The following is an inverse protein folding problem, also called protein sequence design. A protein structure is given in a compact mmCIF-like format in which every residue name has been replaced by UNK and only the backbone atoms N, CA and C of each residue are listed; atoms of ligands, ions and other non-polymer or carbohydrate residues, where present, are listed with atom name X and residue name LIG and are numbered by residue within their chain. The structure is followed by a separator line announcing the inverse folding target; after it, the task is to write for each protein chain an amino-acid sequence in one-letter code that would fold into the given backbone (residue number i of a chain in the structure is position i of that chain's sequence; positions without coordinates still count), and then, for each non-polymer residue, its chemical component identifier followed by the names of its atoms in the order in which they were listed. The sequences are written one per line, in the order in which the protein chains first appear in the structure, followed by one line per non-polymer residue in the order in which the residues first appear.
data_IF_636895127360
#
_entry.id   IF_636895127360
#
_cell.length_a   1.000
_cell.length_b   1.000
_cell.length_c   1.000
_cell.angle_alpha   90.00
_cell.angle_beta   90.00
_cell.angle_gamma   90.00
#
_symmetry.space_group_name_H-M   'P 1'
#
loop_
_entity.id
_entity.type
_entity.pdbx_description
1 polymer ?
#
# COMPACT_ATOMS: atom_id res chain seq x y z
N UNK A 1 9.05 13.30 -1.21
CA UNK A 1 7.91 13.47 -2.30
C UNK A 1 7.61 12.82 -2.66
N UNK A 2 6.40 12.36 -2.91
CA UNK A 2 5.71 10.65 -3.22
C UNK A 2 5.07 11.17 -4.42
N UNK A 3 5.47 10.48 -5.33
CA UNK A 3 4.42 10.31 -6.73
C UNK A 3 2.96 10.11 -6.41
N UNK A 4 2.94 9.33 -5.65
CA UNK A 4 1.52 8.87 -5.37
C UNK A 4 1.41 8.12 -3.90
N UNK A 5 0.12 7.29 -3.25
CA UNK A 5 -0.08 6.56 -2.71
C UNK A 5 -0.94 4.90 -3.54
N UNK A 6 -1.06 4.43 -2.84
CA UNK A 6 -1.51 3.05 -2.77
C UNK A 6 -2.62 3.11 -1.33
N UNK A 7 -4.07 2.19 -1.85
CA UNK A 7 -5.15 2.22 -0.54
C UNK A 7 -5.79 0.67 -0.94
N UNK A 8 -6.04 0.60 0.14
CA UNK A 8 -6.97 -0.67 -0.06
C UNK A 8 -8.41 -0.42 0.00
N UNK A 9 -8.87 0.67 -0.33
CA UNK A 9 -10.01 0.93 -0.46
C UNK A 9 -10.14 2.78 -0.25
N UNK A 10 -11.28 3.24 -0.07
CA UNK A 10 -11.24 4.89 -0.11
C UNK A 10 -13.05 4.76 1.12
N UNK A 11 -13.09 6.32 0.64
CA UNK A 11 -14.12 7.12 1.76
C UNK A 11 -15.11 7.58 0.53
N UNK A 12 -16.44 7.31 0.60
CA UNK A 12 -17.16 7.91 -0.46
C UNK A 12 -18.33 8.40 0.75
N UNK A 13 -18.91 10.00 0.60
CA UNK A 13 -19.95 10.35 1.39
C UNK A 13 -19.40 10.08 3.02
N UNK A 14 -18.22 9.62 2.97
CA UNK A 14 -17.91 9.58 4.63
C UNK A 14 -18.46 8.14 4.74
N UNK A 15 -18.43 7.09 4.27
CA UNK A 15 -18.40 6.03 4.29
C UNK A 15 -17.36 5.29 4.30
N UNK A 16 -16.46 4.63 4.90
CA UNK A 16 -15.35 3.82 4.30
C UNK A 16 -16.30 2.57 3.38
N UNK A 17 -15.27 2.75 1.87
CA UNK A 17 -15.80 1.67 1.25
C UNK A 17 -14.44 0.62 1.04
N UNK A 18 -14.40 -0.39 1.48
CA UNK A 18 -13.36 -1.49 0.95
C UNK A 18 -13.52 -2.06 -0.44
N UNK A 19 -12.05 -2.18 -1.05
CA UNK A 19 -12.09 -2.49 -2.41
C UNK A 19 -11.19 -4.03 -3.04
N UNK A 20 -11.50 -5.08 -3.57
CA UNK A 20 -11.10 -6.08 -3.90
C UNK A 20 -9.50 -5.60 -4.36
N UNK A 21 -9.25 -4.80 -5.36
CA UNK A 21 -8.94 -4.09 -5.82
C UNK A 21 -7.88 -3.08 -5.45
N UNK A 22 -6.83 -2.75 -5.62
CA UNK A 22 -5.88 -1.58 -4.86
C UNK A 22 -6.42 -0.69 -6.08
N UNK A 23 -6.01 0.82 -5.00
CA UNK A 23 -7.19 2.48 -5.84
C UNK A 23 -5.49 2.68 -5.40
N UNK A 24 -4.95 3.55 -6.73
CA UNK A 24 -3.53 4.77 -6.91
C UNK A 24 -4.35 6.03 -6.65
N UNK A 25 -3.69 6.99 -5.82
CA UNK A 25 -3.87 8.20 -6.20
C UNK A 25 -2.32 8.70 -6.66
N UNK A 26 -2.38 9.94 -7.05
CA UNK A 26 -1.55 10.78 -7.61
C UNK A 26 -2.07 11.96 -8.00
N UNK A 27 -1.03 13.51 -8.09
CA UNK A 27 -1.73 14.85 -8.67
C UNK A 27 -1.06 15.13 -9.80
N UNK A 28 -0.01 13.62 -10.48
CA UNK A 28 0.46 14.22 -11.79
C UNK A 28 -0.78 13.27 -12.78
N UNK A 29 -1.02 14.28 -13.89
CA UNK A 29 -1.90 13.49 -14.69
C UNK A 29 -1.27 12.69 -15.65
N UNK A 30 0.01 12.52 -16.05
CA UNK A 30 0.72 11.43 -16.67
C UNK A 30 1.19 10.42 -15.82
N UNK A 31 1.10 10.45 -14.43
CA UNK A 31 1.02 9.19 -13.81
C UNK A 31 -0.08 8.70 -13.67
N UNK A 32 -1.04 9.39 -13.24
CA UNK A 32 -2.63 8.63 -13.34
C UNK A 32 -2.56 8.29 -14.80
N UNK A 33 -2.41 8.53 -15.58
CA UNK A 33 -2.51 7.82 -16.93
C UNK A 33 -2.18 6.91 -17.08
N UNK A 34 -0.48 6.59 -16.83
CA UNK A 34 0.08 5.13 -16.92
C UNK A 34 -1.02 4.31 -15.72
N UNK A 35 -0.82 4.68 -14.59
CA UNK A 35 -1.49 3.46 -13.66
C UNK A 35 -2.49 3.45 -14.34
N UNK A 36 -3.52 4.02 -14.97
CA UNK A 36 -4.77 3.64 -14.86
C UNK A 36 -4.65 2.79 -16.46
N UNK A 37 -3.76 2.99 -17.31
CA UNK A 37 -3.03 2.29 -18.83
C UNK A 37 -3.07 0.84 -18.22
N UNK A 38 -1.70 0.92 -17.33
CA UNK A 38 -1.28 -0.41 -16.96
C UNK A 38 -2.06 -1.28 -16.14
N UNK A 39 -2.70 -0.64 -15.07
CA UNK A 39 -3.64 -1.58 -13.97
C UNK A 39 -4.97 -1.51 -14.51
N UNK A 40 -5.51 -1.09 -15.46
CA UNK A 40 -6.52 -1.03 -15.82
C UNK A 40 -7.73 -0.01 -14.99
N UNK A 41 -9.22 -0.34 -14.99
CA UNK A 41 -10.16 0.52 -13.93
C UNK A 41 -10.38 1.61 -14.38
N UNK A 42 -10.49 2.71 -13.53
CA UNK A 42 -11.85 3.95 -13.77
C UNK A 42 -10.73 5.34 -12.73
N UNK A 43 -10.65 6.26 -13.74
CA UNK A 43 -10.45 7.39 -13.07
C UNK A 43 -11.38 8.54 -12.24
N UNK A 44 -11.12 8.32 -10.86
CA UNK A 44 -12.38 9.24 -10.48
C UNK A 44 -11.92 9.84 -10.09
N UNK A 45 -12.17 11.65 -10.41
CA UNK A 45 -11.46 12.84 -10.06
C UNK A 45 -12.31 12.97 -8.72
N UNK A 46 -11.31 13.27 -8.04
CA UNK A 46 -11.86 13.12 -6.76
C UNK A 46 -11.43 15.04 -6.48
N UNK A 47 -13.05 15.54 -6.34
CA UNK A 47 -12.94 17.13 -6.22
C UNK A 47 -12.46 17.56 -4.90
N UNK A 48 -12.58 18.83 -4.77
CA UNK A 48 -11.80 20.00 -4.10
C UNK A 48 -10.47 20.08 -3.54
N UNK A 49 -9.26 18.32 -3.53
CA UNK A 49 -8.29 18.38 -3.45
C UNK A 49 -7.20 18.22 -4.52
N UNK A 50 -7.97 18.08 -5.87
CA UNK A 50 -6.91 18.13 -7.02
C UNK A 50 -6.43 16.74 -7.69
N UNK A 51 -7.09 15.79 -6.10
CA UNK A 51 -5.77 14.46 -6.26
C UNK A 51 -6.83 13.82 -7.35
N UNK A 52 -6.11 12.43 -8.27
CA UNK A 52 -7.01 11.93 -9.17
C UNK A 52 -6.57 10.69 -8.35
N UNK A 53 -7.84 9.73 -8.36
CA UNK A 53 -7.97 8.15 -7.91
C UNK A 53 -7.99 7.53 -9.19
N UNK A 54 -7.30 6.42 -9.15
CA UNK A 54 -7.28 5.25 -10.21
C UNK A 54 -8.04 4.11 -8.86
N UNK A 55 -8.93 3.80 -9.32
CA UNK A 55 -9.66 2.56 -9.13
C UNK A 55 -9.13 1.35 -10.17
N UNK A 56 -8.44 0.71 -9.83
CA UNK A 56 -7.43 -0.11 -10.91
C UNK A 56 -8.43 -1.55 -10.74
N UNK A 57 -8.44 -2.61 -11.63
CA UNK A 57 -8.61 -3.85 -11.71
C UNK A 57 -7.76 -5.08 -11.28
N UNK A 58 -6.63 -4.75 -11.19
CA UNK A 58 -5.43 -5.21 -9.98
C UNK A 58 -5.84 -5.32 -8.31
N UNK A 59 -5.95 -6.46 -8.20
CA UNK A 59 -5.42 -6.13 -6.41
C UNK A 59 -4.15 -6.82 -5.88
N UNK A 60 -3.00 -6.51 -6.89
CA UNK A 60 -1.86 -6.49 -6.17
C UNK A 60 -0.51 -5.75 -7.08
N UNK A 61 0.44 -5.27 -6.85
CA UNK A 61 1.70 -4.60 -7.05
C UNK A 61 2.90 -4.95 -6.58
N UNK A 62 3.60 -4.96 -7.30
CA UNK A 62 5.34 -5.45 -6.89
C UNK A 62 6.19 -3.80 -6.33
N UNK A 63 7.17 -4.06 -5.24
CA UNK A 63 6.91 -2.59 -5.32
C UNK A 63 8.72 -2.75 -4.89
N UNK A 64 9.83 -2.42 -5.79
CA UNK A 64 11.17 -2.17 -5.51
C UNK A 64 11.47 -1.36 -4.43
N UNK A 65 12.22 -1.63 -3.40
CA UNK A 65 12.30 -0.52 -2.15
C UNK A 65 13.96 -0.41 -2.44
N UNK A 66 14.14 0.85 -2.23
CA UNK A 66 15.58 1.25 -2.13
C UNK A 66 16.20 0.85 -1.08
N UNK A 67 15.83 0.48 0.37
CA UNK A 67 16.25 0.20 1.54
C UNK A 67 15.33 -0.92 2.44
N UNK A 68 15.60 -1.43 3.27
CA UNK A 68 14.99 -2.09 4.40
C UNK A 68 13.88 -1.28 4.87
N UNK A 69 14.36 -0.15 5.26
CA UNK A 69 13.68 0.98 6.56
C UNK A 69 12.44 1.49 5.46
N UNK A 70 12.37 1.14 4.74
CA UNK A 70 11.47 1.55 3.12
C UNK A 70 9.82 0.84 3.65
N UNK A 71 9.76 -0.32 4.64
CA UNK A 71 8.88 -1.00 5.09
C UNK A 71 9.46 -0.75 6.89
N UNK A 72 8.16 0.08 7.43
CA UNK A 72 8.17 0.36 8.62
C UNK A 72 6.96 0.00 9.14
N UNK A 73 6.81 -0.14 10.62
CA UNK A 73 5.42 -0.24 11.07
C UNK A 73 5.95 0.29 12.92
N UNK A 74 5.16 0.67 13.33
CA UNK A 74 5.17 1.70 14.88
C UNK A 74 3.81 1.64 15.43
N UNK A 75 3.86 1.75 16.73
CA UNK A 75 2.41 1.98 17.67
C UNK A 75 2.39 3.74 18.40
N UNK A 76 1.13 4.28 17.58
CA UNK A 76 0.60 5.32 17.79
C UNK A 76 -0.15 5.30 19.39
N UNK A 77 0.88 6.13 20.07
CA UNK A 77 0.37 6.41 21.55
C UNK A 77 -0.56 7.52 21.64
N UNK A 78 -2.00 7.57 21.40
CA UNK A 78 -2.83 8.65 21.78
C UNK A 78 -3.30 8.61 22.89
N UNK A 79 -2.59 9.82 23.30
CA UNK A 79 -2.77 10.09 24.18
C UNK A 79 -4.45 10.80 24.87
N UNK A 80 -5.28 10.79 24.21
CA UNK A 80 -6.68 11.53 24.21
C UNK A 80 -7.69 10.22 25.05
N UNK A 81 -8.00 10.60 25.87
CA UNK A 81 -9.51 9.27 26.80
C UNK A 81 -9.83 8.77 25.73
N UNK A 82 -9.86 7.89 25.84
CA UNK A 82 -10.90 6.68 25.50
C UNK A 82 -10.51 6.14 23.52
N UNK A 83 -9.26 6.69 23.16
CA UNK A 83 -9.04 5.91 21.43
C UNK A 83 -7.94 5.37 21.71
N UNK A 84 -7.95 3.75 21.21
CA UNK A 84 -7.21 2.69 21.18
C UNK A 84 -6.32 2.86 20.77
N UNK A 85 -4.97 2.30 21.20
CA UNK A 85 -3.71 2.74 20.54
C UNK A 85 -3.58 2.06 19.08
N UNK A 86 -3.44 2.02 17.96
CA UNK A 86 -3.09 1.89 16.29
C UNK A 86 -1.81 1.72 16.14
N UNK A 87 -2.00 0.81 15.02
CA UNK A 87 -0.69 0.50 14.50
C UNK A 87 -0.60 1.95 13.25
N UNK A 88 0.69 1.67 12.47
CA UNK A 88 1.48 2.87 11.62
C UNK A 88 1.98 2.38 11.15
N UNK A 89 1.04 1.50 9.65
CA UNK A 89 2.43 0.78 8.93
C UNK A 89 2.43 1.24 7.68
N UNK A 90 3.78 1.76 7.58
CA UNK A 90 4.15 2.70 6.30
C UNK A 90 4.88 2.13 5.20
N UNK A 91 4.68 1.35 3.94
CA UNK A 91 5.63 0.85 2.67
C UNK A 91 5.80 1.85 1.54
N UNK A 92 7.32 1.84 0.82
CA UNK A 92 7.77 2.82 0.38
C UNK A 92 8.46 2.58 -0.45
N UNK A 93 7.61 2.28 -1.86
CA UNK A 93 8.40 1.85 -3.30
C UNK A 93 8.29 2.38 -4.03
N UNK A 94 9.13 1.96 -5.39
CA UNK A 94 8.91 2.76 -7.03
C UNK A 94 8.22 1.21 -7.50
N UNK A 95 7.20 0.87 -8.56
CA UNK A 95 6.34 0.50 -8.88
C UNK A 95 6.93 -0.53 -10.08
N UNK A 96 7.68 -1.65 -9.76
CA UNK A 96 8.38 -2.77 -10.35
C UNK A 96 8.08 -2.72 -11.91
N UNK A 97 8.61 -2.07 -13.49
CA UNK A 97 8.96 -1.85 -14.61
C UNK A 97 8.37 -0.59 -14.69
N UNK A 98 7.76 0.56 -13.55
CA UNK A 98 7.58 1.94 -13.93
C UNK A 98 8.30 2.85 -12.62
N UNK A 99 9.47 2.52 -12.67
CA UNK A 99 9.99 3.13 -11.70
C UNK A 99 10.48 5.03 -11.96
N UNK A 100 10.30 5.02 -13.27
CA UNK A 100 10.35 6.76 -13.77
C UNK A 100 8.98 7.45 -13.09
N UNK A 101 7.73 6.88 -12.83
CA UNK A 101 6.67 7.08 -12.33
C UNK A 101 7.39 7.87 -10.51
N UNK A 102 8.28 7.18 -10.25
CA UNK A 102 8.68 7.92 -8.67
C UNK A 102 8.04 6.86 -7.67
N UNK A 103 8.28 7.84 -6.54
CA UNK A 103 8.27 6.55 -4.75
C UNK A 103 6.53 6.51 -4.91
N UNK A 104 5.48 5.90 -4.75
CA UNK A 104 4.41 4.90 -4.09
C UNK A 104 4.44 5.13 -2.77
N UNK A 105 3.22 5.51 -1.74
CA UNK A 105 3.28 5.47 -0.24
C UNK A 105 2.59 4.12 0.02
N UNK A 106 2.20 2.90 0.53
CA UNK A 106 1.30 2.32 0.90
C UNK A 106 1.10 2.76 2.64
N UNK A 107 0.16 2.86 3.15
CA UNK A 107 -0.08 3.37 4.47
C UNK A 107 -1.36 2.64 5.01
N UNK A 108 -1.01 1.68 6.02
CA UNK A 108 -2.45 1.46 6.79
C UNK A 108 -2.03 1.17 8.49
N UNK A 109 -3.65 1.06 9.03
CA UNK A 109 -3.79 1.38 10.28
C UNK A 109 -4.32 -0.51 10.99
N UNK A 110 -4.13 -1.18 9.89
CA UNK A 110 -4.48 -2.54 10.40
C UNK A 110 -3.50 -3.21 11.19
N UNK A 111 -4.13 -4.06 12.13
CA UNK A 111 -3.65 -4.40 12.40
C UNK A 111 -3.42 -6.53 12.10
N UNK A 112 -3.86 -6.64 10.91
CA UNK A 112 -3.45 -7.75 10.21
C UNK A 112 -1.89 -7.86 9.60
N UNK A 113 -1.02 -7.03 9.54
CA UNK A 113 0.20 -6.83 8.85
C UNK A 113 1.44 -6.64 9.96
N UNK A 114 0.87 -6.34 11.53
CA UNK A 114 1.38 -6.40 12.78
C UNK A 114 2.16 -7.60 12.48
N UNK A 115 1.47 -8.84 12.88
CA UNK A 115 2.54 -9.65 13.60
C UNK A 115 3.62 -10.47 12.29
N UNK A 116 3.18 -10.01 11.30
CA UNK A 116 4.33 -10.30 9.99
C UNK A 116 5.29 -9.39 9.71
N UNK A 117 5.11 -8.29 10.18
CA UNK A 117 6.13 -7.22 10.12
C UNK A 117 7.51 -6.95 10.45
N UNK A 118 8.29 -7.73 11.76
CA UNK A 118 9.04 -8.16 12.04
C UNK A 118 10.27 -9.54 10.87
N UNK A 119 9.28 -10.52 10.56
CA UNK A 119 9.77 -11.39 10.08
C UNK A 119 9.92 -10.38 8.45
N UNK A 120 9.50 -9.81 7.68
CA UNK A 120 9.17 -9.06 6.84
C UNK A 120 10.43 -8.45 6.50
N UNK A 121 10.76 -7.50 7.78
CA UNK A 121 11.96 -6.70 8.10
C UNK A 121 13.32 -7.25 7.93
N UNK A 122 13.73 -8.41 9.11
CA UNK A 122 14.47 -9.30 8.95
C UNK A 122 14.97 -9.94 7.21
N UNK A 123 13.97 -10.56 7.07
CA UNK A 123 14.36 -10.93 5.63
C UNK A 123 14.90 -9.58 4.27
N UNK A 124 14.22 -8.44 4.29
CA UNK A 124 14.94 -7.79 3.81
C UNK A 124 15.89 -6.95 4.10
N UNK A 125 16.53 -7.21 5.67
CA UNK A 125 17.76 -7.11 5.88
C UNK A 125 19.08 -7.90 5.51
N UNK A 126 18.10 -9.44 5.71
CA UNK A 126 19.09 -10.07 4.78
C UNK A 126 19.47 -10.27 3.32
N UNK A 127 18.17 -10.18 2.76
CA UNK A 127 18.59 -10.08 1.63
C UNK A 127 19.54 -8.75 1.04
N UNK A 128 19.25 -7.72 1.52
CA UNK A 128 20.02 -6.21 1.54
C UNK A 128 21.88 -6.67 1.90
N UNK A 129 22.05 -7.26 3.18
CA UNK A 129 23.26 -8.13 3.22
C UNK A 129 24.16 -8.30 2.46
N UNK A 130 23.44 -9.64 1.92
CA UNK A 130 23.33 -10.17 0.36
C UNK A 130 24.23 -9.67 -0.91
N UNK A 131 23.01 -8.16 -0.81
CA UNK A 131 23.61 -7.17 -2.34
C UNK A 131 22.67 -7.12 -2.79
N UNK A 132 21.46 -8.21 -2.39
CA UNK A 132 20.42 -8.54 -3.11
C UNK A 132 19.26 -6.99 -3.88
N UNK A 133 18.80 -7.26 -4.55
CA UNK A 133 17.65 -6.07 -4.77
C UNK A 133 16.70 -6.22 -4.12
N UNK A 134 15.99 -5.53 -3.29
CA UNK A 134 15.03 -5.63 -2.35
C UNK A 134 13.66 -5.21 -3.04
N UNK A 135 12.74 -6.26 -2.95
CA UNK A 135 11.36 -5.97 -3.89
C UNK A 135 10.34 -6.76 -2.90
N UNK A 136 9.53 -6.36 -2.58
CA UNK A 136 7.82 -6.89 -2.17
C UNK A 136 6.64 -6.87 -3.34
N UNK A 137 6.15 -8.17 -3.06
CA UNK A 137 4.51 -7.60 -3.37
C UNK A 137 3.37 -7.37 -2.53
N UNK A 138 2.75 -6.37 -2.87
CA UNK A 138 1.85 -6.45 -1.49
C UNK A 138 0.39 -6.65 -2.66
N UNK A 139 -0.17 -7.62 -2.21
CA UNK A 139 -2.08 -7.34 -2.89
C UNK A 139 -3.18 -7.64 -1.15
N UNK A 140 -3.91 -7.74 -2.29
CA UNK A 140 -5.22 -7.98 -1.35
C UNK A 140 -5.67 -9.03 -1.10
N UNK A 141 -6.30 -9.82 -0.59
CA UNK A 141 -6.83 -11.18 -0.25
C UNK A 141 -7.79 -11.45 0.59
N UNK A 142 -9.40 -11.93 0.50
CA UNK A 142 -10.21 -12.29 1.19
C UNK A 142 -9.94 -13.08 2.45
N UNK A 143 -10.24 -13.07 3.78
CA UNK A 143 -10.05 -13.70 4.63
C UNK A 143 -11.72 -13.81 5.19
N UNK A 144 -12.04 -15.07 5.49
CA UNK A 144 -13.28 -15.66 6.08
C UNK A 144 -12.97 -15.77 7.07
N UNK A 145 -13.62 -15.28 8.42
CA UNK A 145 -13.56 -15.49 9.54
C UNK A 145 -15.28 -16.31 9.42
N UNK A 146 -15.73 -16.98 10.71
CA UNK A 146 -16.88 -17.67 10.79
C UNK A 146 -18.37 -16.96 10.67
N UNK A 147 -17.78 -15.44 11.05
CA UNK A 147 -19.31 -14.33 11.03
C UNK A 147 -19.08 -12.68 10.07
N UNK A 148 -17.82 -13.33 9.25
CA UNK A 148 -17.62 -11.88 8.75
C UNK A 148 -16.74 -12.28 6.98
N UNK A 149 -16.77 -11.66 6.38
CA UNK A 149 -15.70 -11.67 5.10
C UNK A 149 -15.51 -10.46 5.09
N UNK A 150 -13.56 -10.02 5.04
CA UNK A 150 -13.31 -8.78 4.42
C UNK A 150 -11.96 -9.27 4.11
N UNK A 151 -11.43 -7.90 3.15
CA UNK A 151 -10.15 -7.94 2.70
C UNK A 151 -9.03 -7.41 3.23
N UNK A 152 -8.35 -8.01 3.11
CA UNK A 152 -7.03 -7.54 3.96
C UNK A 152 -5.67 -7.65 2.97
N UNK A 153 -4.47 -7.03 3.18
CA UNK A 153 -3.33 -6.33 2.58
C UNK A 153 -2.70 -7.66 3.13
N UNK A 154 -1.71 -8.19 2.19
CA UNK A 154 -0.91 -8.78 2.37
C UNK A 154 0.59 -8.60 1.66
N UNK A 155 2.22 -9.19 2.37
CA UNK A 155 3.01 -8.41 2.02
C UNK A 155 3.97 -9.62 1.81
N UNK A 156 4.54 -9.94 0.74
CA UNK A 156 5.09 -10.83 0.49
C UNK A 156 6.83 -10.27 -0.25
N UNK A 157 7.87 -10.71 0.63
CA UNK A 157 9.29 -10.65 -0.04
C UNK A 157 9.60 -11.05 -0.79
N UNK A 158 10.26 -10.75 -2.32
CA UNK A 158 10.62 -11.29 -3.79
C UNK A 158 12.10 -11.51 -3.32
N UNK A 159 12.42 -13.00 -3.99
CA UNK A 159 14.19 -13.02 -4.23
C UNK A 159 13.91 -12.80 -5.56
N UNK A 160 15.05 -11.51 -5.14
CA UNK A 160 15.54 -11.05 -6.61
C UNK A 160 16.93 -11.44 -6.91
#
# INVERSE_FOLDING_TARGET
MHAGRIKAGYVSNGVPIATPTLIFSANDEAVVTTLSEEFGGCVDRCGLTGEHRVITDTSEVVLQLENPDSVEARMIILQRAGRPHKPDISIRGRIDGFESLGVFLYKTTGWSLVPEMQNIQEELATLRAKGAQLSIRLSLGEVLLPTAKYLRPFVEVLPQ
#
